data_IF_938342466832
#
_entry.id   IF_938342466832
#
_cell.length_a   1.000
_cell.length_b   1.000
_cell.length_c   1.000
_cell.angle_alpha   90.00
_cell.angle_beta   90.00
_cell.angle_gamma   90.00
#
_symmetry.space_group_name_H-M   'P 1'
#
loop_
_entity.id
_entity.type
_entity.pdbx_description
1 polymer ?
#
# COMPACT_ATOMS: atom_id res chain seq x y z
N UNK A 1 0.00 2.61 15.54
CA UNK A 1 -0.33 2.22 14.07
C UNK A 1 0.36 2.99 13.36
N UNK A 2 1.64 3.10 12.78
CA UNK A 2 2.22 3.80 11.97
C UNK A 2 1.77 4.01 10.35
N UNK A 3 1.01 4.97 9.84
CA UNK A 3 0.77 4.85 8.31
C UNK A 3 1.88 5.71 7.25
N UNK A 4 2.40 4.97 6.19
CA UNK A 4 3.39 5.22 5.56
C UNK A 4 2.90 5.29 4.05
N UNK A 5 2.92 6.75 3.77
CA UNK A 5 2.02 6.84 2.42
C UNK A 5 3.50 7.44 1.21
N UNK A 6 3.40 6.62 0.36
CA UNK A 6 4.44 6.83 -0.82
C UNK A 6 4.01 8.18 -1.48
N UNK A 7 4.52 8.87 -1.93
CA UNK A 7 4.40 10.39 -2.71
C UNK A 7 5.28 10.84 -3.65
N UNK A 8 4.63 11.29 -4.37
CA UNK A 8 5.21 11.91 -5.91
C UNK A 8 4.48 12.09 -7.16
N UNK A 9 4.68 13.43 -7.13
CA UNK A 9 3.71 13.97 -8.72
C UNK A 9 3.99 13.34 -9.83
N UNK A 10 5.45 13.11 -10.28
CA UNK A 10 5.67 12.13 -11.26
C UNK A 10 4.95 10.99 -11.50
N UNK A 11 4.54 10.79 -12.71
CA UNK A 11 4.24 9.09 -13.38
C UNK A 11 5.55 8.59 -13.05
N UNK A 12 5.48 7.13 -13.56
CA UNK A 12 6.58 6.29 -13.01
C UNK A 12 7.95 6.28 -12.55
N UNK A 13 7.86 7.79 -11.12
CA UNK A 13 9.15 7.74 -10.04
C UNK A 13 9.20 6.24 -8.91
N UNK A 14 8.52 5.24 -9.36
CA UNK A 14 9.07 4.09 -8.74
C UNK A 14 8.38 4.17 -7.25
N UNK A 15 7.21 5.16 -7.02
CA UNK A 15 6.19 4.94 -5.75
C UNK A 15 5.56 3.22 -5.84
N UNK A 16 4.86 2.67 -6.54
CA UNK A 16 4.71 1.05 -6.28
C UNK A 16 5.57 0.42 -5.87
N UNK A 17 6.98 0.51 -6.49
CA UNK A 17 7.93 -0.24 -6.31
C UNK A 17 8.51 0.24 -5.01
N UNK A 18 8.79 1.20 -4.24
CA UNK A 18 8.73 1.33 -3.17
C UNK A 18 7.50 0.93 -2.00
N UNK A 19 6.70 0.87 -2.29
CA UNK A 19 5.45 0.97 -1.55
C UNK A 19 5.66 -0.36 -0.99
N UNK A 20 5.78 -1.36 -2.01
CA UNK A 20 5.74 -2.96 -2.22
C UNK A 20 7.27 -3.40 -1.72
N UNK A 21 7.87 -2.56 -2.08
CA UNK A 21 8.97 -3.37 -0.96
C UNK A 21 9.04 -2.66 0.63
N UNK A 22 8.42 -1.74 0.82
CA UNK A 22 8.44 -1.22 2.26
C UNK A 22 7.68 -2.28 3.35
N UNK A 23 6.62 -2.80 2.37
CA UNK A 23 5.52 -3.89 2.74
C UNK A 23 6.15 -5.33 2.82
N UNK A 24 7.16 -5.75 2.19
CA UNK A 24 7.79 -6.88 2.37
C UNK A 24 8.84 -6.73 3.33
N UNK A 25 9.38 -5.77 3.56
CA UNK A 25 10.31 -5.43 4.48
C UNK A 25 9.50 -5.82 5.90
N UNK A 26 8.25 -5.01 6.26
CA UNK A 26 7.29 -5.01 7.14
C UNK A 26 6.93 -6.95 7.58
N UNK A 27 6.44 -6.95 6.42
CA UNK A 27 6.55 -8.93 6.67
C UNK A 27 7.75 -9.50 7.23
N UNK A 28 8.89 -9.43 6.18
CA UNK A 28 9.81 -10.07 6.58
C UNK A 28 10.99 -10.06 7.55
N UNK A 29 10.65 -8.81 8.45
CA UNK A 29 10.71 -8.38 9.55
C UNK A 29 9.90 -8.84 10.78
N UNK A 30 8.75 -9.84 10.24
CA UNK A 30 7.51 -10.40 11.50
C UNK A 30 6.53 -9.06 11.75
N UNK A 31 6.51 -8.06 10.99
CA UNK A 31 5.22 -7.54 11.09
C UNK A 31 4.29 -7.74 10.14
N UNK A 32 2.70 -7.24 11.08
CA UNK A 32 1.77 -7.60 10.00
C UNK A 32 1.39 -6.20 9.12
N UNK A 33 1.78 -6.45 7.94
CA UNK A 33 1.10 -5.09 6.88
C UNK A 33 0.23 -5.23 5.67
N UNK A 34 -0.08 -4.08 5.96
CA UNK A 34 -1.09 -3.83 5.02
C UNK A 34 -0.64 -2.74 3.99
N UNK A 35 -0.77 -3.17 2.78
CA UNK A 35 -0.52 -2.54 1.39
C UNK A 35 -1.80 -1.78 0.71
N UNK A 36 -1.42 -0.16 0.71
CA UNK A 36 -3.17 0.10 0.19
C UNK A 36 -2.78 0.62 -1.41
N UNK A 37 -3.59 0.06 -2.41
CA UNK A 37 -3.09 0.96 -3.67
C UNK A 37 -4.22 1.93 -4.04
N UNK A 38 -4.05 2.84 -4.05
CA UNK A 38 -5.19 4.22 -4.38
C UNK A 38 -4.93 4.44 -5.93
N UNK A 39 -3.96 4.16 -6.13
CA UNK A 39 -3.57 4.30 -7.92
C UNK A 39 -3.99 3.22 -8.84
N UNK A 40 -5.37 4.08 -9.54
CA UNK A 40 -6.30 3.41 -10.93
C UNK A 40 -5.52 2.23 -11.43
N UNK A 41 -3.88 2.48 -11.75
CA UNK A 41 -3.32 1.34 -12.38
C UNK A 41 -3.15 -0.26 -11.39
N UNK A 42 -3.40 -0.01 -10.37
CA UNK A 42 -3.59 -1.13 -9.27
C UNK A 42 -2.37 -1.99 -9.55
N UNK A 43 -1.14 -1.45 -9.79
CA UNK A 43 0.42 -1.70 -9.95
C UNK A 43 1.20 -2.70 -8.45
N UNK A 44 0.42 -2.29 -7.41
CA UNK A 44 0.76 -2.71 -6.13
C UNK A 44 -0.39 -3.76 -5.60
N UNK A 45 -1.43 -3.77 -6.01
CA UNK A 45 -2.08 -4.74 -5.93
C UNK A 45 -2.10 -5.66 -6.91
N UNK A 46 -1.51 -5.50 -8.32
CA UNK A 46 -1.20 -6.84 -9.12
C UNK A 46 -0.31 -7.81 -8.63
N UNK A 47 1.32 -6.46 -7.84
CA UNK A 47 2.46 -7.41 -7.32
C UNK A 47 2.17 -8.06 -5.76
N UNK A 48 0.63 -7.99 -5.20
CA UNK A 48 0.46 -8.19 -4.04
C UNK A 48 -0.17 -9.71 -4.87
N UNK A 49 -0.74 -9.81 -5.76
CA UNK A 49 -1.59 -11.18 -5.99
C UNK A 49 0.32 -11.96 -6.21
N UNK A 50 0.63 -11.45 -7.47
CA UNK A 50 1.75 -12.55 -7.75
C UNK A 50 2.34 -13.21 -6.12
N UNK A 51 3.06 -12.01 -5.74
CA UNK A 51 3.59 -12.38 -4.07
C UNK A 51 3.09 -13.52 -3.51
N UNK A 52 1.88 -13.75 -3.35
CA UNK A 52 0.74 -14.58 -2.37
C UNK A 52 1.42 -16.05 -3.39
N UNK A 53 1.12 -15.45 -4.90
CA UNK A 53 1.36 -16.88 -5.46
C UNK A 53 3.04 -17.42 -5.92
N UNK A 54 3.71 -16.99 -5.37
CA UNK A 54 4.96 -16.94 -5.04
C UNK A 54 5.97 -17.76 -4.21
N UNK A 55 6.01 -18.98 -4.32
CA UNK A 55 7.36 -19.85 -3.02
C UNK A 55 7.64 -18.92 -2.54
N UNK A 56 8.48 -18.33 -3.28
CA UNK A 56 9.77 -17.63 -3.12
C UNK A 56 9.17 -16.34 -2.02
N UNK A 57 7.86 -16.12 -1.65
CA UNK A 57 7.74 -14.97 -0.88
C UNK A 57 7.81 -15.32 0.60
N UNK A 58 8.99 -14.64 1.53
CA UNK A 58 8.85 -15.06 2.90
C UNK A 58 8.30 -13.46 3.60
N UNK A 59 8.20 -14.10 4.83
CA UNK A 59 7.59 -13.16 6.08
C UNK A 59 6.48 -13.64 6.10
N UNK A 60 5.66 -12.56 6.90
CA UNK A 60 3.88 -13.05 7.18
C UNK A 60 3.21 -12.48 5.82
N UNK A 61 1.67 -12.08 5.74
CA UNK A 61 1.32 -12.32 4.70
C UNK A 61 1.14 -10.94 5.13
N UNK A 62 0.64 -10.23 3.95
CA UNK A 62 0.60 -8.42 3.65
C UNK A 62 -0.87 -8.87 3.20
N UNK A 63 -1.71 -8.06 3.52
CA UNK A 63 -3.39 -8.04 3.71
C UNK A 63 -2.97 -6.52 2.49
N UNK A 64 -3.89 -6.90 1.16
CA UNK A 64 -4.27 -6.00 0.11
C UNK A 64 -5.18 -4.96 0.76
N UNK A 65 -5.01 -3.84 0.47
CA UNK A 65 -6.75 -2.56 0.52
C UNK A 65 -6.50 -2.02 -1.34
N UNK A 66 -7.88 -2.40 -1.52
CA UNK A 66 -8.29 -1.50 -2.83
C UNK A 66 -9.00 -0.17 -2.48
N UNK A 67 -8.18 0.61 -2.79
CA UNK A 67 -9.54 2.25 -1.97
C UNK A 67 -10.88 1.71 -2.90
N UNK A 68 -11.49 1.58 -1.97
CA UNK A 68 -13.13 2.65 -2.37
C UNK A 68 -13.28 3.72 -1.75
N UNK A 69 -12.83 4.62 -2.30
CA UNK A 69 -13.51 6.28 -2.02
C UNK A 69 -14.97 6.30 -0.76
N UNK A 70 -15.82 5.43 -0.99
CA UNK A 70 -17.14 5.59 -0.48
C UNK A 70 -16.80 4.86 1.13
N UNK A 71 -15.35 4.04 1.30
CA UNK A 71 -15.36 2.81 2.84
C UNK A 71 -13.85 3.12 3.35
N UNK A 72 -14.25 4.67 4.23
CA UNK A 72 -13.21 3.90 5.16
C UNK A 72 -12.87 2.78 5.69
N UNK A 73 -11.87 2.37 5.19
CA UNK A 73 -11.06 0.46 6.12
C UNK A 73 -10.58 0.90 7.06
N UNK A 74 -11.10 0.75 8.24
CA UNK A 74 -9.73 0.89 9.18
C UNK A 74 -9.44 -0.78 8.52
N UNK A 75 -7.78 -0.66 9.29
CA UNK A 75 -7.33 -1.74 9.23
C UNK A 75 -7.53 -2.52 10.16
N UNK A 76 -7.75 -4.28 9.59
CA UNK A 76 -7.94 -4.73 10.39
C UNK A 76 -7.59 -5.34 11.68
N UNK A 77 -8.31 -6.24 13.17
CA UNK A 77 -7.08 -6.23 14.18
C UNK A 77 -5.81 -6.88 13.82
N UNK A 78 -4.70 -6.54 14.59
CA UNK A 78 -3.49 -7.19 14.10
C UNK A 78 -2.50 -6.65 12.90
N UNK A 79 -3.01 -5.81 12.16
CA UNK A 79 -2.41 -4.87 11.61
C UNK A 79 -1.25 -4.18 12.19
N UNK A 80 -0.24 -3.58 11.98
CA UNK A 80 1.31 -3.14 12.41
C UNK A 80 1.40 -1.72 11.89
N UNK A 81 1.31 -2.09 10.63
CA UNK A 81 2.32 -1.31 9.72
C UNK A 81 1.59 -1.09 8.39
N UNK A 82 0.14 0.48 8.03
CA UNK A 82 -0.37 0.31 6.75
C UNK A 82 0.79 1.15 5.86
N UNK A 83 0.96 0.87 4.50
CA UNK A 83 1.74 1.17 3.42
C UNK A 83 0.52 1.54 2.39
N UNK A 84 0.72 2.87 1.99
CA UNK A 84 0.17 3.66 0.82
C UNK A 84 0.61 3.88 -0.35
N UNK A 85 0.89 2.78 -1.31
CA UNK A 85 0.73 3.42 -2.51
C UNK A 85 -0.01 4.93 -3.23
N UNK A 86 0.28 5.63 -3.63
CA UNK A 86 -0.59 7.40 -4.30
C UNK A 86 -0.32 6.90 -5.76
N UNK A 87 -1.59 7.52 -6.67
CA UNK A 87 -1.09 7.88 -7.93
C UNK A 87 -0.18 9.02 -8.45
N UNK A 88 0.16 9.28 -9.17
CA UNK A 88 1.01 10.29 -9.70
C UNK A 88 -0.05 11.20 -10.25
N UNK A 89 0.55 12.62 -10.36
CA UNK A 89 -0.38 13.59 -10.82
C UNK A 89 -1.26 13.96 -9.63
N UNK A 90 -0.92 14.17 -8.34
CA UNK A 90 -1.99 14.51 -6.94
C UNK A 90 -2.02 16.06 -6.83
N UNK A 91 -2.78 15.98 -6.83
CA UNK A 91 -3.05 18.52 -6.80
C UNK A 91 -3.68 18.83 -5.68
N UNK A 92 -3.51 19.70 -5.67
CA UNK A 92 -4.68 20.33 -4.27
C UNK A 92 -4.80 19.41 -3.13
N UNK A 93 -5.86 19.17 -2.87
CA UNK A 93 -5.99 18.61 -1.65
C UNK A 93 -6.26 16.85 -1.91
N UNK A 94 -6.02 16.05 -2.69
CA UNK A 94 -6.10 14.95 -3.17
C UNK A 94 -5.34 13.92 -2.38
N UNK A 95 -4.18 14.05 -1.56
CA UNK A 95 -3.56 13.71 -0.65
C UNK A 95 -4.12 13.48 0.76
N UNK A 96 -4.96 14.63 1.12
CA UNK A 96 -5.62 15.08 2.49
C UNK A 96 -6.69 14.19 2.11
N UNK A 97 -7.89 13.77 0.96
CA UNK A 97 -8.60 12.90 0.83
C UNK A 97 -7.79 11.38 1.02
N UNK A 98 -6.83 11.27 0.42
CA UNK A 98 -6.36 9.76 0.93
C UNK A 98 -6.14 8.98 2.17
N UNK A 99 -5.21 10.48 2.59
CA UNK A 99 -4.84 10.56 4.63
C UNK A 99 -5.91 10.24 5.19
N UNK A 100 -7.09 10.86 4.61
CA UNK A 100 -8.46 10.74 5.64
C UNK A 100 -9.21 9.47 5.62
N UNK A 101 -8.48 8.50 4.60
CA UNK A 101 -9.53 7.33 4.08
C UNK A 101 -9.30 6.14 4.52
N UNK A 102 -7.57 6.73 5.66
CA UNK A 102 -6.45 5.54 5.94
C UNK A 102 -6.39 5.43 7.24
#
# INVERSE_FOLDING_TARGET
MPVIAIVNRKGGSGKSTLATHVAAWCAVTGRSAMLGDTDSQGSSSGWLKRRGASPEARGREILGWSADPRRVMRPPAGVTHVVLDTPGGLRGLDLAKIVAAA
#
